data_IF_326081387167
#
_entry.id   IF_326081387167
#
_cell.length_a   1.000
_cell.length_b   1.000
_cell.length_c   1.000
_cell.angle_alpha   90.00
_cell.angle_beta   90.00
_cell.angle_gamma   90.00
#
_symmetry.space_group_name_H-M   'P 1'
#
loop_
_entity.id
_entity.type
_entity.pdbx_description
1 polymer ?
#
# COMPACT_ATOMS: atom_id res chain seq x y z
N UNK A 1 -1.84 19.59 20.08
CA UNK A 1 -1.61 19.74 18.93
C UNK A 1 -0.79 18.54 18.27
N UNK A 2 0.31 17.86 18.61
CA UNK A 2 0.90 16.83 18.36
C UNK A 2 0.05 15.75 18.36
N UNK A 3 -0.36 15.66 19.03
CA UNK A 3 -1.48 14.27 18.77
C UNK A 3 -2.48 14.29 18.03
N UNK A 4 -2.36 15.46 17.42
CA UNK A 4 -3.94 15.60 16.19
C UNK A 4 -3.23 15.80 15.18
N UNK A 5 -2.14 16.56 14.81
CA UNK A 5 -1.39 16.76 13.69
C UNK A 5 -0.07 15.88 13.17
N UNK A 6 0.35 15.07 14.02
CA UNK A 6 1.73 14.59 13.62
C UNK A 6 1.69 13.53 12.43
N UNK A 7 0.50 12.44 12.75
CA UNK A 7 -0.08 12.17 11.96
C UNK A 7 -0.11 12.10 10.51
N UNK A 8 -0.32 13.13 9.68
CA UNK A 8 -0.52 13.42 8.82
C UNK A 8 0.86 13.71 7.97
N UNK A 9 2.09 14.39 8.97
CA UNK A 9 3.50 14.62 8.42
C UNK A 9 3.85 14.00 7.70
N UNK A 10 3.79 12.27 7.61
CA UNK A 10 4.00 11.20 6.83
C UNK A 10 3.56 10.96 5.67
N UNK A 11 2.29 11.72 5.44
CA UNK A 11 2.03 11.58 3.90
C UNK A 11 2.85 11.40 2.66
N UNK A 12 3.36 12.82 2.57
CA UNK A 12 4.80 12.52 1.70
C UNK A 12 5.20 11.03 1.29
N UNK A 13 5.39 10.66 2.40
CA UNK A 13 6.25 9.23 2.52
C UNK A 13 5.34 7.91 1.56
N UNK A 14 3.64 7.85 1.79
CA UNK A 14 3.19 7.34 1.15
C UNK A 14 2.87 7.34 -0.44
N UNK A 15 3.04 8.64 -1.23
CA UNK A 15 2.81 9.16 -2.27
C UNK A 15 4.13 8.58 -2.68
N UNK A 16 5.29 8.93 -1.84
CA UNK A 16 6.62 8.19 -2.71
C UNK A 16 6.61 6.98 -2.79
N UNK A 17 6.33 5.97 -1.96
CA UNK A 17 6.03 4.61 -2.12
C UNK A 17 4.69 4.13 -3.60
N UNK A 18 3.73 5.10 -3.66
CA UNK A 18 2.96 5.19 -4.47
C UNK A 18 3.21 4.99 -6.31
N UNK A 19 4.77 5.77 -6.21
CA UNK A 19 5.32 6.18 -7.64
C UNK A 19 6.78 5.27 -7.51
N UNK A 20 6.99 4.44 -6.50
CA UNK A 20 8.24 3.93 -6.82
C UNK A 20 9.30 4.76 -5.74
N UNK A 21 9.42 6.06 -5.29
CA UNK A 21 10.77 6.72 -5.53
C UNK A 21 11.78 6.09 -4.35
N UNK A 22 11.61 5.52 -4.46
CA UNK A 22 12.83 4.44 -3.29
C UNK A 22 13.80 5.05 -3.10
N UNK A 23 14.85 5.79 -3.96
CA UNK A 23 15.85 6.94 -3.82
C UNK A 23 15.80 7.79 -2.84
N UNK A 24 14.69 8.28 -2.98
CA UNK A 24 13.83 9.61 -2.04
C UNK A 24 13.42 9.45 -0.67
N UNK A 25 13.08 7.96 -1.12
CA UNK A 25 12.82 7.49 0.60
C UNK A 25 13.50 7.00 1.66
N UNK A 26 14.74 6.72 0.50
CA UNK A 26 15.88 6.32 1.50
C UNK A 26 16.85 7.78 2.20
N UNK A 27 16.90 8.25 1.02
CA UNK A 27 17.73 9.74 1.25
C UNK A 27 16.80 10.41 2.38
N UNK A 28 15.14 10.79 2.42
CA UNK A 28 14.56 11.35 3.22
C UNK A 28 15.27 11.50 4.79
N UNK A 29 15.51 12.35 5.56
CA UNK A 29 16.11 12.56 6.91
C UNK A 29 15.00 12.06 7.55
N UNK A 30 15.08 11.35 9.13
CA UNK A 30 14.22 11.17 9.91
C UNK A 30 13.92 12.77 10.56
N UNK A 31 12.85 12.33 11.35
CA UNK A 31 12.79 14.04 12.37
C UNK A 31 13.64 14.02 13.60
N UNK A 32 14.06 15.14 13.39
CA UNK A 32 14.93 15.70 14.53
C UNK A 32 14.55 15.73 16.09
N UNK A 33 13.15 15.78 16.36
CA UNK A 33 12.78 15.01 17.73
C UNK A 33 11.31 13.77 17.52
N UNK A 34 12.37 12.57 17.34
CA UNK A 34 11.48 11.29 17.51
C UNK A 34 10.68 11.36 19.05
N UNK A 35 11.09 11.67 20.11
CA UNK A 35 9.55 12.08 20.69
C UNK A 35 8.47 13.01 20.41
N UNK A 36 8.31 13.79 19.79
CA UNK A 36 7.55 14.94 19.29
C UNK A 36 7.04 13.87 18.01
N UNK A 37 7.92 13.45 17.24
CA UNK A 37 7.28 13.23 15.71
C UNK A 37 7.35 11.32 15.83
N UNK A 38 6.61 10.81 17.22
CA UNK A 38 7.03 9.67 17.45
C UNK A 38 6.04 8.59 16.26
N UNK A 39 4.84 9.09 15.76
CA UNK A 39 4.34 8.07 14.54
C UNK A 39 4.98 8.46 12.94
N UNK A 40 5.36 9.30 13.05
CA UNK A 40 6.55 10.23 11.59
C UNK A 40 7.62 9.14 11.78
N UNK A 41 8.61 8.89 12.99
CA UNK A 41 9.43 7.87 13.22
C UNK A 41 9.57 6.27 12.75
N UNK A 42 8.23 6.25 13.17
CA UNK A 42 7.84 4.69 12.73
C UNK A 42 7.66 4.89 11.24
N UNK A 43 6.46 5.35 10.63
CA UNK A 43 6.46 5.78 9.59
C UNK A 43 7.89 6.06 8.55
N UNK A 44 8.37 6.44 9.09
CA UNK A 44 9.33 6.75 8.17
C UNK A 44 10.26 5.87 7.80
N UNK A 45 10.41 4.88 9.34
CA UNK A 45 11.36 3.34 9.21
C UNK A 45 10.30 2.31 8.50
N UNK A 46 9.10 2.75 8.70
CA UNK A 46 8.16 1.56 7.90
C UNK A 46 8.45 1.78 5.69
N UNK A 47 8.74 2.97 5.36
CA UNK A 47 8.90 3.42 3.92
C UNK A 47 10.17 3.08 3.80
N UNK A 48 11.15 3.47 4.46
CA UNK A 48 12.49 3.05 4.40
C UNK A 48 12.83 1.53 3.73
N UNK A 49 12.07 0.63 5.27
CA UNK A 49 12.41 -0.39 4.91
C UNK A 49 11.63 -1.13 3.88
N UNK A 50 10.13 -0.75 3.35
CA UNK A 50 10.20 -0.65 1.84
C UNK A 50 10.34 -0.96 0.82
N UNK A 51 11.35 0.77 0.59
CA UNK A 51 12.08 1.40 -0.64
C UNK A 51 13.31 0.03 -0.46
N UNK A 52 13.95 -0.27 0.64
CA UNK A 52 15.27 -1.12 0.71
C UNK A 52 14.64 -2.47 0.06
N UNK A 53 13.74 -3.53 0.46
CA UNK A 53 13.20 -4.30 0.08
C UNK A 53 13.13 -4.00 -1.42
N UNK A 54 11.88 -3.40 -1.74
CA UNK A 54 12.15 -3.15 -3.60
C UNK A 54 13.05 -3.15 -4.18
N UNK A 55 14.30 -2.45 -3.51
CA UNK A 55 15.48 -2.43 -4.54
C UNK A 55 16.70 -3.72 -4.42
N UNK A 56 15.95 -4.29 -3.26
CA UNK A 56 16.90 -5.72 -2.92
C UNK A 56 17.70 -5.97 -2.52
N UNK A 57 17.55 -4.17 -0.89
CA UNK A 57 18.56 -4.31 -0.40
C UNK A 57 18.32 -5.07 0.94
N UNK A 58 18.06 -6.41 1.40
CA UNK A 58 17.56 -7.04 2.64
C UNK A 58 17.66 -7.04 3.83
N UNK A 59 18.74 -6.88 3.93
CA UNK A 59 19.88 -6.77 5.52
C UNK A 59 19.28 -5.29 6.01
N UNK A 60 19.36 -4.26 4.96
CA UNK A 60 18.97 -2.81 5.33
C UNK A 60 17.54 -2.45 5.44
N UNK A 61 16.60 -3.61 4.88
CA UNK A 61 15.38 -3.47 5.00
C UNK A 61 14.79 -4.30 6.08
N UNK A 62 15.45 -5.24 6.96
CA UNK A 62 15.46 -5.58 8.15
C UNK A 62 15.64 -5.26 9.30
N UNK A 63 16.53 -4.52 9.28
CA UNK A 63 17.64 -2.94 10.18
C UNK A 63 16.00 -2.38 9.72
N UNK A 64 15.59 -1.56 9.21
CA UNK A 64 14.21 -0.94 9.36
C UNK A 64 13.46 -1.49 9.98
N UNK A 65 13.25 -3.08 9.52
CA UNK A 65 11.75 -3.66 9.94
C UNK A 65 11.73 -3.50 11.85
N UNK A 66 13.28 -3.58 12.56
CA UNK A 66 13.99 -3.74 13.51
C UNK A 66 13.63 -2.29 14.23
N UNK A 67 14.03 -1.21 13.50
CA UNK A 67 14.11 -0.13 13.93
C UNK A 67 12.18 0.51 13.93
N UNK A 68 11.71 0.07 13.46
CA UNK A 68 10.25 0.55 13.30
C UNK A 68 9.57 0.03 13.96
N UNK A 69 9.73 -1.35 14.27
CA UNK A 69 9.09 -2.35 15.77
C UNK A 69 9.51 -0.90 16.86
N UNK A 70 10.62 -1.07 17.17
CA UNK A 70 11.12 -0.19 18.42
C UNK A 70 10.47 1.16 18.19
N UNK A 71 10.31 2.04 16.68
CA UNK A 71 9.70 3.03 16.97
C UNK A 71 8.06 3.10 17.28
N UNK A 72 7.50 2.06 16.88
CA UNK A 72 5.85 2.23 16.97
C UNK A 72 5.72 1.52 18.49
N UNK A 73 6.71 0.93 18.95
CA UNK A 73 6.62 0.79 20.85
C UNK A 73 6.53 2.47 21.69
N UNK A 74 7.06 3.78 20.88
CA UNK A 74 6.96 4.47 21.65
C UNK A 74 5.93 5.71 21.08
N UNK A 75 5.34 5.23 20.28
CA UNK A 75 4.23 6.06 20.20
C UNK A 75 2.64 6.01 20.87
N UNK A 76 2.26 7.30 21.48
CA UNK A 76 1.55 7.41 22.71
C UNK A 76 0.43 7.14 21.62
N UNK A 77 -0.46 6.37 22.91
CA UNK A 77 -1.52 5.64 22.41
C UNK A 77 -2.88 7.06 21.80
N UNK A 78 -2.76 8.39 23.20
CA UNK A 78 -3.03 9.52 22.45
C UNK A 78 -2.90 10.08 20.38
N UNK A 79 -2.16 9.63 20.29
CA UNK A 79 -1.68 9.88 18.92
C UNK A 79 -3.11 9.33 17.41
N UNK A 80 -3.76 10.33 16.83
CA UNK A 80 -4.83 9.97 15.90
C UNK A 80 -4.23 10.87 14.66
N UNK A 81 -5.16 10.02 14.08
CA UNK A 81 -5.66 10.84 12.47
C UNK A 81 -6.80 10.78 12.33
N UNK A 82 -7.98 11.82 12.85
CA UNK A 82 -9.17 11.89 12.90
C UNK A 82 -9.55 10.40 13.61
N UNK A 83 -10.82 9.52 13.11
CA UNK A 83 -11.22 8.84 14.28
C UNK A 83 -10.14 7.85 14.34
N UNK A 84 -9.02 7.72 13.67
CA UNK A 84 -8.43 6.58 13.94
C UNK A 84 -6.87 6.62 15.05
N UNK A 85 -6.31 5.99 15.45
CA UNK A 85 -5.43 5.74 16.04
C UNK A 85 -3.96 5.38 15.07
N UNK A 86 -3.28 6.54 15.43
CA UNK A 86 -1.74 6.01 14.74
C UNK A 86 -1.00 4.80 15.06
N UNK A 87 -1.26 4.12 16.43
CA UNK A 87 -1.39 2.43 16.56
C UNK A 87 -2.47 1.39 15.57
N UNK A 88 -3.36 2.13 15.26
CA UNK A 88 -4.09 0.87 14.20
C UNK A 88 -3.22 1.15 13.01
N UNK A 89 -3.40 2.33 12.70
CA UNK A 89 -2.43 2.68 11.09
C UNK A 89 -1.02 1.50 11.16
N UNK A 90 -0.36 1.85 12.01
CA UNK A 90 0.88 1.22 12.59
C UNK A 90 1.04 -0.50 12.33
N UNK A 91 -0.52 -0.67 12.70
CA UNK A 91 -0.46 -1.84 12.65
C UNK A 91 -0.15 -2.46 11.14
N UNK A 92 -1.43 -1.90 10.37
CA UNK A 92 -1.42 -2.22 8.73
C UNK A 92 -0.02 -1.83 8.52
N UNK A 93 1.12 -0.50 8.41
CA UNK A 93 2.07 -0.65 8.02
C UNK A 93 2.83 -1.96 8.44
N UNK A 94 2.75 -2.36 9.81
CA UNK A 94 3.73 -3.62 9.90
C UNK A 94 3.71 -4.69 9.27
N UNK A 95 2.04 -5.41 9.00
CA UNK A 95 1.81 -6.28 8.50
C UNK A 95 2.29 -6.27 6.45
N UNK A 96 1.78 -4.98 6.12
CA UNK A 96 2.70 -4.57 4.87
C UNK A 96 4.15 -4.56 4.41
N UNK A 97 4.91 -3.96 5.97
CA UNK A 97 6.20 -3.83 5.55
C UNK A 97 7.06 -5.74 5.57
N UNK A 98 6.10 -6.89 6.78
CA UNK A 98 6.33 -7.99 6.52
C UNK A 98 6.15 -9.26 5.44
N UNK A 99 4.81 -8.64 4.87
CA UNK A 99 4.51 -9.29 3.37
C UNK A 99 5.55 -8.72 2.34
N UNK A 100 6.18 -7.69 2.41
CA UNK A 100 6.97 -6.77 1.34
C UNK A 100 7.99 -7.35 1.62
N UNK A 101 8.96 -7.48 2.76
CA UNK A 101 9.94 -8.41 3.07
C UNK A 101 10.07 -10.13 2.87
N UNK A 102 9.27 -10.80 3.56
CA UNK A 102 8.92 -11.65 3.25
C UNK A 102 8.91 -12.05 1.28
N UNK A 103 7.97 -11.45 0.81
CA UNK A 103 7.95 -11.52 -0.31
C UNK A 103 8.90 -11.43 -1.60
N UNK A 104 10.19 -10.47 -0.83
CA UNK A 104 11.40 -10.06 -1.50
C UNK A 104 12.67 -11.56 -1.15
N UNK A 105 12.46 -11.78 -0.22
CA UNK A 105 12.77 -13.29 0.67
C UNK A 105 12.40 -14.14 -0.19
N UNK A 106 11.85 -14.45 -1.36
CA UNK A 106 11.23 -15.58 -1.91
C UNK A 106 10.03 -16.09 -0.83
N UNK A 107 9.80 -15.83 -0.14
CA UNK A 107 8.76 -17.12 0.99
C UNK A 107 7.45 -16.00 0.35
N UNK A 108 6.92 -16.77 -1.00
CA UNK A 108 5.49 -16.00 -1.44
C UNK A 108 4.75 -16.20 -0.81
N UNK A 109 4.40 -17.27 0.21
CA UNK A 109 2.79 -17.71 0.54
C UNK A 109 2.76 -16.97 2.41
N UNK A 110 4.11 -17.03 2.52
CA UNK A 110 3.81 -16.35 4.09
C UNK A 110 4.38 -14.89 4.24
N UNK A 111 4.32 -14.40 3.28
CA UNK A 111 4.40 -12.85 2.45
C UNK A 111 2.87 -12.84 1.88
N UNK A 112 2.23 -13.65 1.35
CA UNK A 112 0.62 -13.25 0.98
C UNK A 112 -0.33 -13.64 2.31
N UNK A 113 -0.05 -14.31 3.29
CA UNK A 113 -0.59 -14.39 4.83
C UNK A 113 -0.31 -12.99 5.81
N UNK A 114 0.77 -12.23 5.35
CA UNK A 114 1.12 -10.85 5.93
C UNK A 114 -0.13 -9.78 5.50
N UNK A 115 0.18 -9.63 3.87
CA UNK A 115 -1.01 -8.78 2.97
C UNK A 115 -2.36 -9.31 3.36
N UNK A 116 -2.82 -10.30 3.19
CA UNK A 116 -4.53 -10.75 3.68
C UNK A 116 -4.21 -10.02 5.10
N UNK A 117 -3.48 -10.24 6.55
CA UNK A 117 -3.41 -9.34 7.63
C UNK A 117 -3.54 -8.17 7.32
N UNK A 118 -3.04 -7.52 6.53
CA UNK A 118 -2.98 -5.94 6.36
C UNK A 118 -4.45 -5.39 5.88
N UNK A 119 -5.09 -6.38 4.70
CA UNK A 119 -6.21 -6.08 4.99
C UNK A 119 -7.46 -6.37 5.84
N UNK A 120 -6.96 -7.19 6.35
CA UNK A 120 -8.35 -7.16 7.61
C UNK A 120 -7.83 -5.95 8.48
N UNK A 121 -6.65 -5.78 8.90
CA UNK A 121 -6.28 -4.16 9.40
C UNK A 121 -7.04 -3.22 8.61
N UNK A 122 -6.96 -3.01 7.62
CA UNK A 122 -6.89 -2.21 6.75
C UNK A 122 -8.55 -1.83 6.74
N UNK A 123 -9.34 -2.67 6.74
CA UNK A 123 -10.74 -2.82 6.01
C UNK A 123 -11.40 -2.51 7.55
N UNK A 124 -11.09 -2.78 8.62
CA UNK A 124 -11.02 -3.42 10.33
C UNK A 124 -10.55 -1.11 10.86
N UNK A 125 -10.23 -0.30 10.29
CA UNK A 125 -9.97 0.95 10.35
C UNK A 125 -11.32 1.60 10.41
N UNK A 126 -11.66 2.73 11.58
CA UNK A 126 -13.05 3.45 11.39
C UNK A 126 -12.71 4.72 10.28
N UNK A 127 -14.30 4.82 9.12
CA UNK A 127 -14.11 5.34 8.10
C UNK A 127 -13.42 6.89 8.47
N UNK A 128 -12.48 7.16 7.67
CA UNK A 128 -12.35 8.97 7.44
C UNK A 128 -11.99 9.15 6.09
N UNK A 129 -12.00 10.45 5.95
CA UNK A 129 -11.74 11.16 4.74
C UNK A 129 -10.54 12.55 5.01
N UNK A 130 -9.60 11.96 4.48
CA UNK A 130 -8.94 10.77 3.58
C UNK A 130 -8.85 9.39 4.69
N UNK A 131 -8.35 8.24 3.93
CA UNK A 131 -8.37 7.09 5.15
C UNK A 131 -7.51 7.90 5.65
N UNK A 132 -7.26 6.82 6.82
CA UNK A 132 -6.18 6.21 7.58
C UNK A 132 -5.34 5.72 7.20
N UNK A 133 -5.27 4.43 6.14
CA UNK A 133 -4.24 3.86 5.45
C UNK A 133 -4.56 4.72 3.84
N UNK A 134 -3.54 5.07 3.71
CA UNK A 134 -3.19 6.23 2.43
C UNK A 134 -3.82 5.54 1.10
N UNK A 135 -2.84 3.94 0.98
CA UNK A 135 -3.18 3.40 -0.49
C UNK A 135 -3.37 1.89 -0.10
N UNK A 136 -4.66 1.43 -0.62
CA UNK A 136 -5.52 0.30 -0.01
C UNK A 136 -4.38 -1.10 -0.04
N UNK A 137 -4.25 -1.47 1.02
CA UNK A 137 -3.58 -3.04 0.89
C UNK A 137 -3.76 -3.99 -0.08
N UNK A 138 -5.34 -3.76 -0.65
CA UNK A 138 -5.63 -4.46 -1.73
C UNK A 138 -4.36 -4.11 -3.46
N UNK A 139 -4.38 -2.92 -3.57
CA UNK A 139 -3.47 -3.08 -4.45
C UNK A 139 -2.03 -3.28 -5.09
N UNK A 140 -1.86 -2.95 -3.45
CA UNK A 140 -0.36 -4.08 -3.64
C UNK A 140 -0.13 -5.62 -3.51
N UNK A 141 -1.93 -6.62 -2.89
CA UNK A 141 -1.86 -8.10 -2.85
C UNK A 141 -2.06 -8.49 -4.28
N UNK A 142 -3.01 -7.75 -4.70
CA UNK A 142 -3.37 -7.78 -6.59
C UNK A 142 -2.65 -7.34 -7.54
N UNK A 143 -1.54 -6.42 -7.06
CA UNK A 143 -0.28 -6.94 -8.25
C UNK A 143 0.66 -8.00 -7.71
N UNK A 144 1.19 -8.39 -6.52
CA UNK A 144 1.90 -9.69 -5.94
C UNK A 144 1.20 -10.44 -6.48
N UNK A 145 -0.27 -10.82 -6.29
CA UNK A 145 -0.90 -12.10 -7.19
C UNK A 145 -0.63 -11.91 -8.54
N UNK A 146 -0.79 -11.00 -9.23
CA UNK A 146 -0.63 -10.63 -11.06
C UNK A 146 1.29 -11.39 -11.38
N UNK A 147 1.85 -10.76 -10.83
CA UNK A 147 3.73 -11.17 -10.73
C UNK A 147 3.75 -12.69 -10.43
N UNK A 148 2.87 -13.63 -9.56
CA UNK A 148 3.02 -14.77 -8.79
C UNK A 148 1.61 -15.50 -10.16
N UNK A 149 1.13 -15.12 -11.19
CA UNK A 149 0.56 -15.84 -12.02
C UNK A 149 -1.00 -15.94 -11.27
N UNK A 150 -1.33 -15.65 -9.95
CA UNK A 150 -2.70 -15.87 -9.20
C UNK A 150 -3.72 -14.99 -10.06
N UNK A 151 -4.04 -15.07 -11.11
CA UNK A 151 -4.84 -14.00 -11.87
C UNK A 151 -6.35 -14.37 -11.27
N UNK A 152 -7.08 -14.52 -11.25
CA UNK A 152 -7.93 -15.21 -10.52
C UNK A 152 -8.49 -14.86 -9.36
N UNK A 153 -7.14 -15.32 -8.08
CA UNK A 153 -7.69 -14.00 -7.14
C UNK A 153 -7.29 -12.87 -6.73
N UNK A 154 -6.16 -12.37 -8.06
CA UNK A 154 -6.21 -11.17 -7.69
C UNK A 154 -7.23 -10.18 -8.37
N UNK A 155 -7.98 -11.04 -9.50
CA UNK A 155 -9.35 -10.40 -9.86
C UNK A 155 -10.09 -10.47 -8.80
N UNK A 156 -10.22 -11.82 -8.13
CA UNK A 156 -11.38 -10.95 -7.07
C UNK A 156 -10.79 -9.71 -5.80
N UNK A 157 -9.63 -9.78 -5.81
CA UNK A 157 -8.96 -8.81 -4.89
C UNK A 157 -9.82 -7.53 -5.75
N UNK A 158 -9.29 -6.83 -6.62
CA UNK A 158 -9.37 -5.84 -7.53
C UNK A 158 -11.21 -5.49 -7.68
N UNK A 159 -11.89 -6.80 -7.52
CA UNK A 159 -13.53 -6.71 -8.08
C UNK A 159 -13.90 -6.40 -6.46
N UNK A 160 -13.30 -6.81 -5.57
CA UNK A 160 -13.97 -6.37 -3.85
C UNK A 160 -13.79 -4.84 -3.66
N UNK A 161 -12.04 -4.46 -4.11
CA UNK A 161 -11.83 -2.92 -4.18
C UNK A 161 -12.71 -1.63 -4.63
N UNK A 162 -12.92 -2.37 -6.34
CA UNK A 162 -13.91 -1.22 -6.86
C UNK A 162 -15.41 -1.38 -6.83
N UNK A 163 -15.73 -2.21 -5.62
CA UNK A 163 -17.29 -2.49 -5.35
C UNK A 163 -17.80 -3.33 -6.41
N UNK A 164 -17.78 -3.83 -7.04
CA UNK A 164 -18.42 -4.32 -8.17
C UNK A 164 -19.00 -5.60 -7.63
N UNK A 165 -18.87 -6.22 -6.65
CA UNK A 165 -19.45 -7.01 -5.81
C UNK A 165 -19.85 -6.51 -4.52
N UNK A 166 -20.84 -7.53 -3.68
CA UNK A 166 -20.98 -7.45 -2.27
C UNK A 166 -20.00 -7.47 -1.22
N UNK A 167 -19.05 -7.87 -1.77
CA UNK A 167 -18.20 -8.77 -0.32
C UNK A 167 -17.51 -7.67 0.54
N UNK A 168 -17.35 -6.33 0.20
CA UNK A 168 -16.39 -4.95 0.72
C UNK A 168 -18.16 -3.69 1.51
N UNK A 169 -17.97 -3.58 2.36
CA UNK A 169 -18.69 -2.37 3.04
C UNK A 169 -18.94 -1.36 1.94
N UNK A 170 -19.73 -0.44 1.49
CA UNK A 170 -19.30 0.62 0.64
C UNK A 170 -18.34 1.77 1.32
N UNK A 171 -17.55 2.06 2.91
CA UNK A 171 -17.32 2.45 3.13
C UNK A 171 -15.59 2.18 2.84
N UNK A 172 -15.52 0.62 2.34
CA UNK A 172 -14.48 0.34 2.10
C UNK A 172 -13.41 -0.07 0.66
N UNK A 173 -14.50 0.60 -0.25
CA UNK A 173 -14.52 0.40 -1.71
C UNK A 173 -13.97 1.50 -2.45
N UNK A 174 -13.16 1.46 -3.40
CA UNK A 174 -12.81 2.61 -4.38
C UNK A 174 -12.99 2.44 -5.70
N UNK A 175 -14.30 2.70 -5.72
CA UNK A 175 -14.86 2.83 -7.07
C UNK A 175 -14.16 3.60 -7.83
N UNK A 176 -13.74 3.41 -9.51
CA UNK A 176 -13.29 4.57 -10.33
C UNK A 176 -11.71 4.48 -9.93
N UNK A 177 -11.36 3.69 -9.12
CA UNK A 177 -10.07 4.04 -9.05
C UNK A 177 -9.11 3.61 -9.62
N UNK A 178 -7.90 4.75 -10.36
CA UNK A 178 -7.39 4.01 -11.54
C UNK A 178 -6.36 3.24 -11.30
N UNK A 179 -5.81 2.70 -10.13
CA UNK A 179 -4.88 1.52 -9.91
C UNK A 179 -5.93 0.38 -9.90
N UNK A 180 -6.71 0.17 -9.18
CA UNK A 180 -7.74 -1.06 -8.79
C UNK A 180 -8.02 -1.26 -10.60
N UNK A 181 -8.83 -0.16 -11.26
CA UNK A 181 -8.94 -0.44 -12.78
C UNK A 181 -7.98 -1.16 -13.53
N UNK A 182 -6.78 -0.21 -13.48
CA UNK A 182 -5.70 -0.86 -14.15
C UNK A 182 -5.09 -2.52 -14.17
N UNK A 183 -5.38 -3.00 -12.59
CA UNK A 183 -5.23 -4.27 -12.57
C UNK A 183 -6.47 -5.65 -12.58
N UNK A 184 -7.18 -4.69 -12.54
CA UNK A 184 -8.58 -5.31 -12.91
C UNK A 184 -8.92 -5.87 -14.19
N UNK A 185 -8.37 -4.36 -14.87
CA UNK A 185 -8.08 -5.06 -16.35
C UNK A 185 -7.48 -5.61 -17.31
N UNK A 186 -5.93 -5.74 -16.47
CA UNK A 186 -5.55 -6.79 -16.95
C UNK A 186 -5.54 -8.15 -16.22
N UNK A 187 -6.32 -8.26 -15.36
CA UNK A 187 -6.53 -9.91 -15.07
C UNK A 187 -8.10 -10.15 -16.12
N UNK A 188 -8.54 -9.22 -16.25
CA UNK A 188 -9.60 -9.91 -17.02
C UNK A 188 -9.28 -9.86 -18.64
N UNK A 189 -8.28 -9.29 -18.92
CA UNK A 189 -7.46 -9.62 -20.46
C UNK A 189 -6.90 -11.21 -20.24
N UNK A 190 -6.05 -11.20 -19.20
CA UNK A 190 -5.46 -12.55 -19.05
C UNK A 190 -6.06 -13.86 -18.91
N UNK A 191 -7.45 -13.85 -18.68
CA UNK A 191 -8.41 -14.59 -17.92
C UNK A 191 -9.49 -14.62 -19.47
N UNK A 192 -9.01 -13.91 -20.56
CA UNK A 192 -10.02 -14.05 -21.85
C UNK A 192 -11.35 -13.52 -21.79
N UNK A 193 -11.73 -12.65 -20.61
CA UNK A 193 -13.23 -12.20 -20.03
C UNK A 193 -13.29 -10.69 -20.86
N UNK A 194 -13.13 -11.07 -22.41
CA UNK A 194 -13.35 -9.97 -23.67
C UNK A 194 -14.12 -8.62 -23.39
N UNK A 195 -15.19 -9.30 -23.12
CA UNK A 195 -16.62 -8.27 -23.11
C UNK A 195 -16.37 -7.48 -21.61
N UNK A 196 -16.16 -8.14 -20.86
CA UNK A 196 -15.80 -7.55 -19.53
C UNK A 196 -14.18 -6.06 -19.26
N UNK A 197 -13.37 -7.24 -20.17
CA UNK A 197 -12.42 -6.42 -20.15
C UNK A 197 -12.62 -5.04 -21.18
N UNK A 198 -13.38 -5.24 -22.39
CA UNK A 198 -13.99 -4.10 -22.90
C UNK A 198 -14.23 -3.05 -22.28
N UNK A 199 -15.67 -2.63 -21.55
CA UNK A 199 -16.40 -2.63 -20.67
C UNK A 199 -15.38 -1.50 -19.46
N UNK A 200 -14.74 -2.44 -18.67
CA UNK A 200 -13.53 -1.91 -17.71
C UNK A 200 -12.85 -0.98 -18.14
N UNK A 201 -11.82 -1.13 -19.44
CA UNK A 201 -10.85 -0.33 -20.29
C UNK A 201 -11.75 1.25 -20.74
N UNK A 202 -12.95 0.80 -20.96
CA UNK A 202 -13.35 2.54 -20.79
C UNK A 202 -13.83 3.44 -19.75
N UNK A 203 -13.74 2.74 -18.71
CA UNK A 203 -13.61 3.59 -17.11
C UNK A 203 -11.97 3.62 -17.14
N UNK A 204 -11.55 2.79 -16.88
CA UNK A 204 -9.68 2.76 -17.16
C UNK A 204 -9.28 3.96 -17.98
N UNK A 205 -9.51 4.35 -19.24
CA UNK A 205 -9.50 5.11 -20.03
C UNK A 205 -9.66 6.96 -19.72
N UNK A 206 -10.90 6.99 -19.15
CA UNK A 206 -11.47 8.07 -18.41
C UNK A 206 -10.86 8.09 -17.18
N UNK A 207 -10.35 7.46 -16.17
CA UNK A 207 -9.68 7.63 -14.59
C UNK A 207 -8.00 8.25 -15.50
N UNK A 208 -7.44 7.34 -16.07
CA UNK A 208 -6.25 7.41 -16.82
C UNK A 208 -6.01 8.87 -17.49
N UNK A 209 -7.09 9.56 -18.03
CA UNK A 209 -7.06 10.84 -18.75
C UNK A 209 -6.69 11.95 -17.97
N UNK A 210 -7.12 11.42 -16.42
CA UNK A 210 -6.81 13.00 -15.07
C UNK A 210 -5.43 12.34 -14.61
N UNK A 211 -4.77 11.73 -14.97
CA UNK A 211 -3.09 11.44 -14.80
C UNK A 211 -2.36 11.85 -15.68
N UNK A 212 -1.09 12.51 -15.03
CA UNK A 212 0.11 13.13 -16.14
C UNK A 212 1.20 12.42 -15.67
N UNK A 213 0.97 10.66 -15.28
CA UNK A 213 2.08 10.27 -15.10
C UNK A 213 1.12 8.71 -16.00
N UNK A 214 2.53 7.80 -16.46
CA UNK A 214 1.70 6.62 -17.14
C UNK A 214 1.42 5.22 -15.51
N UNK A 215 0.50 4.78 -16.01
CA UNK A 215 -0.13 3.73 -15.17
C UNK A 215 0.12 2.55 -15.73
N UNK A 216 1.21 2.10 -15.22
CA UNK A 216 1.81 0.57 -15.28
C UNK A 216 1.33 -0.72 -14.42
N UNK A 217 0.90 -0.26 -13.09
CA UNK A 217 0.41 -1.45 -12.17
C UNK A 217 -0.16 -0.53 -10.94
N UNK A 218 -1.13 -1.54 -10.05
CA UNK A 218 -1.66 -1.35 -9.40
C UNK A 218 -0.86 -0.57 -8.01
N UNK A 219 0.54 -1.36 -7.81
CA UNK A 219 1.21 -1.15 -7.25
C UNK A 219 2.66 -1.27 -7.80
N UNK A 220 3.79 0.05 -7.39
CA UNK A 220 5.22 -0.11 -7.45
C UNK A 220 6.16 -1.01 -6.81
N UNK A 221 5.70 -1.70 -6.31
CA UNK A 221 5.82 -3.34 -5.73
C UNK A 221 6.15 -3.99 -6.61
N UNK A 222 5.62 -4.10 -8.09
CA UNK A 222 5.19 -5.10 -8.66
C UNK A 222 6.67 -4.84 -9.52
N UNK A 223 8.01 -5.50 -9.25
CA UNK A 223 8.87 -4.99 -10.33
C UNK A 223 9.14 -5.47 -11.88
N UNK A 224 9.31 -4.14 -12.35
CA UNK A 224 9.15 -4.03 -13.61
C UNK A 224 7.81 -4.05 -14.26
N UNK A 225 7.59 -3.77 -13.37
CA UNK A 225 6.08 -2.76 -13.58
C UNK A 225 6.35 -1.04 -14.48
N UNK A 226 6.78 -0.58 -13.45
CA UNK A 226 7.79 0.69 -13.86
C UNK A 226 8.87 0.96 -14.63
N UNK A 227 8.42 2.15 -15.59
CA UNK A 227 9.36 2.50 -16.47
C UNK A 227 10.79 2.83 -15.18
N UNK A 228 11.94 2.81 -15.87
CA UNK A 228 13.48 2.77 -15.27
C UNK A 228 13.21 4.27 -15.64
N UNK A 229 13.47 5.10 -14.61
CA UNK A 229 13.61 6.65 -14.78
C UNK A 229 15.11 6.53 -14.53
#
# INVERSE_FOLDING_TARGET
MADWLEGFVPMKLHALIRFGRWQEIIDTPLPDDAGLYSATTAMSHYAKGVAFAATRRLDEAEDQRRLFTAAVARVPQSRTVFNNTCLDILAVASAMLDGELEYRAGKVDTAFAHLRRAIELDDGLPYDEPWGWMQPVRHAYGALLLEQGRVEDAEAVYRADLGLDDTLPRANQHPGNVWSLHGYHECLVRLGKTEQARIIRQQLDLAAAQADVPINASCACRLGAMPRI
#
